data_IF_620732538744
#
_entry.id   IF_620732538744
#
_cell.length_a   1.000
_cell.length_b   1.000
_cell.length_c   1.000
_cell.angle_alpha   90.00
_cell.angle_beta   90.00
_cell.angle_gamma   90.00
#
_symmetry.space_group_name_H-M   'P 1'
#
loop_
_entity.id
_entity.type
_entity.pdbx_description
1 polymer ?
2 non-polymer ?
3 water ?
#
# COMPACT_ATOMS: atom_id res chain seq x y z
N UNK A 1 19.65 5.31 10.13
CA UNK A 1 19.52 4.12 10.95
C UNK A 1 18.72 4.30 12.23
N UNK A 2 17.46 3.87 12.30
CA UNK A 2 16.88 3.88 13.65
C UNK A 2 17.20 2.52 14.28
N UNK A 3 17.22 2.52 15.60
CA UNK A 3 17.55 1.37 16.42
C UNK A 3 16.91 0.07 15.99
N UNK A 4 15.73 0.17 15.41
CA UNK A 4 14.88 -0.94 15.02
C UNK A 4 15.01 -1.27 13.53
N UNK A 5 15.95 -0.62 12.86
CA UNK A 5 16.28 -1.09 11.51
C UNK A 5 16.60 -2.58 11.61
N UNK A 6 15.92 -3.37 10.79
CA UNK A 6 16.13 -4.81 10.90
C UNK A 6 15.75 -5.54 9.64
N UNK A 7 16.55 -6.55 9.27
CA UNK A 7 16.31 -7.16 7.96
C UNK A 7 14.99 -7.92 7.88
N UNK A 8 14.30 -8.12 8.99
CA UNK A 8 13.01 -8.79 8.96
C UNK A 8 11.84 -7.81 9.06
N UNK A 9 12.10 -6.52 9.19
CA UNK A 9 11.00 -5.54 9.15
C UNK A 9 10.19 -5.65 7.87
N UNK A 10 8.93 -5.21 7.89
CA UNK A 10 8.02 -5.38 6.76
C UNK A 10 7.55 -4.04 6.22
N UNK A 11 7.64 -3.94 4.90
CA UNK A 11 7.20 -2.69 4.28
C UNK A 11 5.79 -2.77 3.71
N UNK A 12 4.90 -1.94 4.26
CA UNK A 12 3.54 -1.92 3.73
C UNK A 12 3.38 -0.68 2.86
N UNK A 13 2.67 -0.91 1.78
CA UNK A 13 2.50 0.12 0.77
C UNK A 13 1.08 0.05 0.21
N UNK A 14 0.55 1.21 -0.13
CA UNK A 14 -0.78 1.29 -0.73
C UNK A 14 -0.81 2.46 -1.70
N UNK A 15 -0.83 2.10 -2.99
CA UNK A 15 -0.98 3.13 -4.00
C UNK A 15 -2.44 3.49 -4.20
N UNK A 16 -2.69 4.70 -4.68
CA UNK A 16 -3.96 5.03 -5.33
C UNK A 16 -3.60 5.19 -6.82
N UNK A 17 -4.44 4.68 -7.70
CA UNK A 17 -4.24 4.66 -9.14
C UNK A 17 -5.52 5.11 -9.86
N UNK A 18 -5.38 5.50 -11.13
CA UNK A 18 -6.48 6.13 -11.87
C UNK A 18 -7.28 5.15 -12.70
N UNK A 19 -6.80 3.92 -12.76
CA UNK A 19 -7.46 2.84 -13.48
C UNK A 19 -6.55 1.64 -13.24
N UNK A 20 -6.83 0.49 -13.83
CA UNK A 20 -6.17 -0.75 -13.44
C UNK A 20 -5.09 -1.14 -14.43
N UNK A 21 -5.19 -0.65 -15.67
CA UNK A 21 -4.08 -1.02 -16.57
C UNK A 21 -3.08 0.12 -16.52
N UNK A 22 -1.94 -0.26 -15.97
CA UNK A 22 -0.86 0.70 -15.73
C UNK A 22 -0.43 1.34 -17.04
N UNK A 23 -0.59 0.58 -18.13
CA UNK A 23 -0.08 1.02 -19.43
C UNK A 23 -0.89 2.18 -19.98
N UNK A 24 -2.01 2.51 -19.34
CA UNK A 24 -2.74 3.74 -19.64
C UNK A 24 -3.15 4.46 -18.35
N UNK A 25 -2.77 3.90 -17.21
CA UNK A 25 -3.10 4.49 -15.92
C UNK A 25 -1.84 4.93 -15.17
N UNK A 26 -1.96 5.78 -14.16
CA UNK A 26 -0.89 6.36 -13.38
C UNK A 26 -1.20 6.45 -11.88
N UNK A 27 -0.12 6.50 -11.10
CA UNK A 27 -0.26 6.69 -9.66
C UNK A 27 -0.74 8.10 -9.36
N UNK A 28 -1.54 8.28 -8.33
CA UNK A 28 -2.05 9.56 -7.88
C UNK A 28 -1.97 9.69 -6.37
N UNK A 29 -1.58 8.59 -5.71
CA UNK A 29 -1.26 8.75 -4.29
C UNK A 29 -0.37 7.58 -3.90
N UNK A 30 0.53 7.87 -2.97
CA UNK A 30 1.44 6.87 -2.43
C UNK A 30 1.59 7.04 -0.92
N UNK A 31 1.53 5.92 -0.22
CA UNK A 31 1.70 5.81 1.21
C UNK A 31 2.42 4.50 1.56
N UNK A 32 3.13 4.58 2.67
CA UNK A 32 3.91 3.51 3.24
C UNK A 32 3.91 3.63 4.77
N UNK A 33 4.17 2.48 5.35
CA UNK A 33 4.24 2.15 6.76
C UNK A 33 5.28 1.04 6.92
N UNK A 34 6.15 1.13 7.92
CA UNK A 34 7.03 0.02 8.25
C UNK A 34 6.59 -0.52 9.61
N UNK A 35 6.47 -1.84 9.66
CA UNK A 35 6.26 -2.59 10.89
C UNK A 35 7.46 -3.53 11.13
N UNK A 36 7.52 -4.09 12.33
CA UNK A 36 8.52 -5.12 12.61
C UNK A 36 7.94 -6.45 12.13
N UNK A 37 8.67 -7.56 12.20
CA UNK A 37 8.09 -8.79 11.67
C UNK A 37 6.79 -9.17 12.39
N UNK A 38 6.56 -8.66 13.59
CA UNK A 38 5.38 -8.99 14.38
C UNK A 38 4.26 -7.97 14.27
N UNK A 39 4.30 -7.11 13.27
CA UNK A 39 3.24 -6.21 12.88
C UNK A 39 3.10 -5.03 13.86
N UNK A 40 4.16 -4.74 14.60
CA UNK A 40 4.20 -3.54 15.45
C UNK A 40 4.63 -2.34 14.61
N UNK A 41 3.81 -1.28 14.54
CA UNK A 41 4.22 -0.21 13.63
C UNK A 41 5.44 0.50 14.21
N UNK A 42 6.44 0.67 13.36
CA UNK A 42 7.66 1.40 13.63
C UNK A 42 7.48 2.85 13.19
N UNK A 43 7.23 3.00 11.89
CA UNK A 43 7.07 4.32 11.31
C UNK A 43 6.01 4.37 10.21
N UNK A 44 5.34 5.52 10.11
CA UNK A 44 4.51 5.88 8.97
C UNK A 44 5.33 6.74 8.01
N UNK A 45 5.26 6.43 6.72
CA UNK A 45 6.09 7.14 5.76
C UNK A 45 5.36 8.25 5.03
N UNK A 46 6.01 8.78 4.00
CA UNK A 46 5.42 9.89 3.24
C UNK A 46 4.06 9.49 2.67
N UNK A 47 3.04 10.29 2.96
CA UNK A 47 1.75 10.16 2.31
C UNK A 47 1.64 11.23 1.25
N UNK A 48 1.75 10.86 -0.02
CA UNK A 48 1.95 11.91 -1.01
C UNK A 48 0.96 11.87 -2.17
N UNK A 49 0.28 12.98 -2.47
CA UNK A 49 -0.52 13.10 -3.69
C UNK A 49 0.37 13.46 -4.89
N UNK A 50 0.50 12.53 -5.81
CA UNK A 50 1.24 12.59 -7.06
C UNK A 50 0.35 13.30 -8.08
N UNK A 51 0.82 14.38 -8.70
CA UNK A 51 -0.09 15.14 -9.58
C UNK A 51 -0.16 14.54 -10.98
N UNK A 52 -1.37 14.57 -11.55
CA UNK A 52 -1.59 14.07 -12.90
C UNK A 52 -2.54 15.00 -13.66
N UNK A 53 -2.40 15.06 -14.97
CA UNK A 53 -3.21 15.90 -15.84
C UNK A 53 -4.71 15.80 -15.52
N UNK A 54 -5.46 16.79 -16.00
CA UNK A 54 -6.90 16.88 -15.84
C UNK A 54 -7.65 15.95 -16.79
N UNK A 55 -7.02 15.67 -17.92
CA UNK A 55 -7.51 14.76 -18.93
C UNK A 55 -7.37 13.31 -18.53
N UNK A 56 -6.27 12.96 -17.84
CA UNK A 56 -6.17 11.57 -17.40
C UNK A 56 -7.17 11.31 -16.28
N UNK A 57 -7.39 12.33 -15.45
CA UNK A 57 -8.38 12.32 -14.39
C UNK A 57 -9.79 12.24 -14.95
N UNK A 58 -9.96 12.77 -16.16
CA UNK A 58 -11.24 12.84 -16.84
C UNK A 58 -11.58 11.54 -17.56
N UNK A 59 -10.55 10.78 -17.90
CA UNK A 59 -10.62 9.46 -18.51
C UNK A 59 -10.86 8.38 -17.45
N UNK A 60 -10.79 8.80 -16.20
CA UNK A 60 -11.03 7.93 -15.06
C UNK A 60 -12.45 7.37 -15.07
N UNK A 61 -12.55 6.06 -14.85
CA UNK A 61 -13.85 5.42 -14.73
C UNK A 61 -14.63 6.21 -13.68
N UNK A 62 -15.92 6.24 -13.97
CA UNK A 62 -16.87 7.01 -13.18
C UNK A 62 -16.80 6.59 -11.73
N UNK A 63 -16.45 5.33 -11.46
CA UNK A 63 -16.43 4.85 -10.08
C UNK A 63 -15.26 5.48 -9.34
N UNK A 64 -14.07 5.48 -9.94
CA UNK A 64 -12.91 6.07 -9.28
C UNK A 64 -13.04 7.58 -9.12
N UNK A 65 -13.59 8.25 -10.15
CA UNK A 65 -13.74 9.69 -9.91
C UNK A 65 -14.68 9.91 -8.72
N UNK A 66 -15.68 9.05 -8.52
CA UNK A 66 -16.60 9.38 -7.43
C UNK A 66 -15.84 9.35 -6.11
N UNK A 67 -15.10 8.27 -5.92
CA UNK A 67 -14.44 8.00 -4.66
C UNK A 67 -13.34 9.02 -4.36
N UNK A 68 -12.54 9.25 -5.40
CA UNK A 68 -11.35 10.10 -5.21
C UNK A 68 -11.78 11.51 -4.85
N UNK A 69 -12.95 11.87 -5.35
CA UNK A 69 -13.46 13.22 -5.11
C UNK A 69 -14.01 13.35 -3.70
N UNK A 70 -14.79 12.35 -3.29
CA UNK A 70 -15.47 12.46 -2.00
C UNK A 70 -14.44 12.35 -0.89
N UNK A 71 -13.41 11.56 -1.21
CA UNK A 71 -12.26 11.49 -0.31
C UNK A 71 -11.51 12.81 -0.30
N UNK A 72 -11.42 13.41 -1.48
CA UNK A 72 -10.80 14.71 -1.67
C UNK A 72 -9.43 14.57 -2.31
N UNK A 73 -9.12 13.35 -2.76
CA UNK A 73 -7.79 13.12 -3.27
C UNK A 73 -7.48 14.05 -4.43
N UNK A 74 -8.48 14.26 -5.28
CA UNK A 74 -8.25 15.00 -6.53
C UNK A 74 -7.85 16.45 -6.25
N UNK A 75 -8.54 17.04 -5.28
CA UNK A 75 -8.18 18.35 -4.74
C UNK A 75 -6.69 18.44 -4.42
N UNK A 76 -6.10 17.36 -3.94
CA UNK A 76 -4.67 17.25 -3.70
C UNK A 76 -3.87 16.95 -4.97
N UNK A 77 -4.47 16.17 -5.87
CA UNK A 77 -3.68 15.75 -7.02
C UNK A 77 -3.37 17.00 -7.83
N UNK A 78 -4.44 17.80 -7.86
CA UNK A 78 -4.53 19.03 -8.61
C UNK A 78 -3.81 20.16 -7.89
N UNK A 79 -3.61 20.00 -6.58
CA UNK A 79 -2.80 21.03 -5.93
C UNK A 79 -1.38 20.50 -5.75
N UNK A 80 -1.14 19.29 -6.24
CA UNK A 80 0.17 18.67 -6.10
C UNK A 80 1.21 19.26 -7.04
N UNK A 81 2.44 19.30 -6.53
CA UNK A 81 3.56 19.70 -7.38
C UNK A 81 4.48 18.49 -7.55
N UNK A 82 4.14 17.39 -6.86
CA UNK A 82 5.01 16.22 -6.88
C UNK A 82 4.94 15.46 -8.21
N UNK A 83 6.12 15.07 -8.68
CA UNK A 83 6.33 14.18 -9.81
C UNK A 83 6.35 12.73 -9.32
N UNK A 84 6.36 11.75 -10.22
CA UNK A 84 6.47 10.38 -9.68
C UNK A 84 7.79 10.17 -8.95
N UNK A 85 8.88 10.62 -9.57
CA UNK A 85 10.22 10.57 -9.03
C UNK A 85 10.33 11.30 -7.69
N UNK A 86 9.74 12.49 -7.62
CA UNK A 86 9.74 13.18 -6.33
C UNK A 86 9.09 12.29 -5.27
N UNK A 87 7.93 11.73 -5.59
CA UNK A 87 7.22 10.86 -4.65
C UNK A 87 8.13 9.70 -4.22
N UNK A 88 8.66 9.06 -5.25
CA UNK A 88 9.44 7.84 -5.08
C UNK A 88 10.70 8.06 -4.25
N UNK A 89 11.52 9.03 -4.66
CA UNK A 89 12.72 9.40 -3.92
C UNK A 89 12.36 9.66 -2.47
N UNK A 90 11.23 10.37 -2.30
CA UNK A 90 10.89 10.68 -0.91
C UNK A 90 10.55 9.44 -0.12
N UNK A 91 10.00 8.43 -0.78
CA UNK A 91 9.61 7.21 -0.07
C UNK A 91 10.79 6.29 0.20
N UNK A 92 11.58 6.10 -0.85
CA UNK A 92 12.87 5.44 -0.72
C UNK A 92 13.68 5.95 0.46
N UNK A 93 13.91 7.26 0.46
CA UNK A 93 14.68 7.98 1.47
C UNK A 93 14.27 7.49 2.86
N UNK A 94 12.96 7.52 3.02
CA UNK A 94 12.27 7.06 4.20
C UNK A 94 12.55 5.59 4.49
N UNK A 95 12.35 4.75 3.46
CA UNK A 95 12.39 3.31 3.70
C UNK A 95 13.78 2.90 4.18
N UNK A 96 14.77 3.42 3.52
CA UNK A 96 16.19 3.29 3.74
C UNK A 96 16.59 3.43 5.20
N UNK A 97 15.87 4.20 6.01
CA UNK A 97 16.25 4.31 7.41
C UNK A 97 15.72 3.18 8.28
N UNK A 98 15.00 2.22 7.73
CA UNK A 98 14.19 1.29 8.51
C UNK A 98 14.30 -0.18 8.11
N UNK A 99 14.58 -0.47 6.84
CA UNK A 99 14.74 -1.80 6.28
C UNK A 99 15.78 -1.81 5.17
N UNK A 100 16.62 -2.82 5.09
CA UNK A 100 17.54 -2.84 3.94
C UNK A 100 16.81 -3.15 2.63
N UNK A 101 17.25 -2.53 1.55
CA UNK A 101 16.89 -2.82 0.17
C UNK A 101 16.89 -4.32 -0.11
N UNK A 102 15.83 -4.83 -0.73
CA UNK A 102 15.76 -6.23 -1.08
C UNK A 102 15.35 -7.12 0.06
N UNK A 103 15.11 -6.60 1.27
CA UNK A 103 14.81 -7.59 2.31
C UNK A 103 13.32 -7.89 2.46
N UNK A 104 12.45 -6.88 2.47
CA UNK A 104 11.05 -7.17 2.76
C UNK A 104 10.29 -7.53 1.50
N UNK A 105 9.35 -8.46 1.62
CA UNK A 105 8.43 -8.70 0.50
C UNK A 105 7.43 -7.55 0.44
N UNK A 106 6.62 -7.46 -0.61
CA UNK A 106 5.67 -6.34 -0.66
C UNK A 106 4.40 -6.73 0.09
N UNK A 107 3.99 -5.88 1.03
CA UNK A 107 2.92 -6.20 1.95
C UNK A 107 1.73 -5.25 1.89
N UNK A 108 0.55 -5.86 1.90
CA UNK A 108 -0.73 -5.19 1.91
C UNK A 108 -1.81 -6.06 1.28
N UNK A 109 -2.89 -5.43 0.81
CA UNK A 109 -3.98 -6.19 0.22
C UNK A 109 -3.93 -6.16 -1.30
N UNK A 110 -3.86 -7.32 -1.92
CA UNK A 110 -3.84 -7.33 -3.38
C UNK A 110 -2.67 -6.54 -3.91
N UNK A 111 -1.50 -6.62 -3.26
CA UNK A 111 -0.50 -5.61 -3.61
C UNK A 111 0.15 -5.87 -4.95
N UNK A 112 -0.21 -6.99 -5.59
CA UNK A 112 0.32 -7.26 -6.93
C UNK A 112 -0.09 -6.12 -7.86
N UNK A 113 -1.33 -5.68 -7.73
CA UNK A 113 -1.84 -4.51 -8.43
C UNK A 113 -0.96 -3.30 -8.20
N UNK A 114 -0.57 -2.97 -6.97
CA UNK A 114 0.28 -1.78 -6.83
C UNK A 114 1.62 -1.88 -7.55
N UNK A 115 2.26 -3.02 -7.39
CA UNK A 115 3.59 -3.34 -7.88
C UNK A 115 3.69 -3.28 -9.40
N UNK A 116 2.61 -3.60 -10.10
CA UNK A 116 2.56 -3.43 -11.55
C UNK A 116 2.93 -1.99 -11.93
N UNK A 117 2.38 -1.02 -11.20
CA UNK A 117 2.56 0.40 -11.42
C UNK A 117 3.91 0.90 -10.92
N UNK A 118 4.38 0.50 -9.75
CA UNK A 118 5.74 0.74 -9.30
C UNK A 118 6.74 0.33 -10.38
N UNK A 119 6.62 -0.93 -10.80
CA UNK A 119 7.51 -1.47 -11.82
C UNK A 119 7.55 -0.59 -13.06
N UNK A 120 6.46 0.12 -13.36
CA UNK A 120 6.51 0.94 -14.56
C UNK A 120 6.84 2.39 -14.26
N UNK A 121 6.32 2.91 -13.15
CA UNK A 121 6.47 4.33 -12.85
C UNK A 121 7.42 4.61 -11.69
N UNK A 122 7.83 3.60 -10.92
CA UNK A 122 8.71 3.81 -9.78
C UNK A 122 9.58 2.57 -9.55
N UNK A 123 10.37 2.19 -10.55
CA UNK A 123 11.13 0.94 -10.55
C UNK A 123 12.21 0.90 -9.48
N UNK A 124 12.70 2.06 -9.02
CA UNK A 124 13.74 1.92 -7.99
C UNK A 124 13.11 1.40 -6.70
N UNK A 125 11.91 1.92 -6.44
CA UNK A 125 11.07 1.50 -5.33
C UNK A 125 10.71 0.02 -5.44
N UNK A 126 10.35 -0.40 -6.65
CA UNK A 126 9.86 -1.74 -6.93
C UNK A 126 10.97 -2.75 -6.66
N UNK A 127 12.16 -2.21 -6.87
CA UNK A 127 13.40 -2.95 -6.67
C UNK A 127 13.77 -2.99 -5.19
N UNK A 128 13.26 -2.05 -4.40
CA UNK A 128 13.62 -2.00 -3.00
C UNK A 128 13.06 -3.21 -2.22
N UNK A 129 12.10 -3.86 -2.85
CA UNK A 129 11.38 -5.01 -2.42
C UNK A 129 12.00 -6.33 -2.87
N UNK A 130 12.05 -7.27 -1.93
CA UNK A 130 12.20 -8.66 -2.25
C UNK A 130 11.19 -9.08 -3.31
N UNK A 131 11.40 -10.17 -4.06
CA UNK A 131 10.43 -10.37 -5.14
C UNK A 131 9.08 -10.86 -4.62
N UNK A 132 9.06 -11.45 -3.43
CA UNK A 132 7.88 -12.10 -2.86
C UNK A 132 6.83 -11.12 -2.36
N UNK A 133 5.58 -11.55 -2.44
CA UNK A 133 4.45 -10.74 -2.01
C UNK A 133 3.94 -11.24 -0.67
N UNK A 134 3.51 -10.31 0.18
CA UNK A 134 2.83 -10.79 1.40
C UNK A 134 1.44 -10.18 1.32
N UNK A 135 0.59 -10.91 0.61
CA UNK A 135 -0.77 -10.52 0.28
C UNK A 135 -1.75 -10.99 1.33
N UNK A 136 -2.18 -10.02 2.14
CA UNK A 136 -3.17 -10.37 3.17
C UNK A 136 -4.41 -11.02 2.58
N UNK A 137 -4.79 -10.67 1.36
CA UNK A 137 -6.04 -11.21 0.81
C UNK A 137 -5.87 -12.69 0.48
N UNK A 138 -4.60 -13.12 0.45
CA UNK A 138 -4.33 -14.54 0.23
C UNK A 138 -5.03 -15.31 1.34
N UNK A 139 -4.91 -14.72 2.54
CA UNK A 139 -5.38 -15.39 3.75
C UNK A 139 -6.90 -15.40 3.83
N UNK A 140 -7.49 -14.30 3.38
CA UNK A 140 -8.92 -14.10 3.32
C UNK A 140 -9.53 -15.18 2.43
N UNK A 141 -8.92 -15.36 1.26
CA UNK A 141 -9.34 -16.39 0.32
C UNK A 141 -9.31 -17.79 0.94
N UNK A 142 -8.32 -18.05 1.80
CA UNK A 142 -8.15 -19.36 2.40
C UNK A 142 -9.19 -19.53 3.52
N UNK A 143 -9.34 -18.44 4.26
CA UNK A 143 -10.30 -18.47 5.36
C UNK A 143 -11.68 -18.67 4.76
N UNK A 144 -12.02 -17.86 3.75
CA UNK A 144 -13.29 -18.05 3.05
C UNK A 144 -13.53 -19.48 2.59
N UNK A 145 -12.53 -20.32 2.42
CA UNK A 145 -12.78 -21.70 2.01
C UNK A 145 -12.59 -22.72 3.12
N UNK A 146 -11.74 -22.38 4.09
CA UNK A 146 -11.42 -23.33 5.15
C UNK A 146 -11.88 -22.82 6.51
N UNK A 147 -12.38 -21.59 6.66
CA UNK A 147 -12.86 -21.22 8.00
C UNK A 147 -13.61 -19.90 8.00
N UNK A 148 -14.70 -19.87 7.24
CA UNK A 148 -15.42 -18.65 6.90
C UNK A 148 -16.04 -17.94 8.09
N UNK A 149 -16.31 -18.71 9.14
CA UNK A 149 -16.93 -18.12 10.33
C UNK A 149 -16.14 -16.93 10.82
N UNK A 150 -14.81 -16.98 10.65
CA UNK A 150 -14.01 -15.88 11.20
C UNK A 150 -14.16 -14.63 10.34
N UNK A 151 -14.78 -14.82 9.18
CA UNK A 151 -14.94 -13.68 8.29
C UNK A 151 -16.19 -12.89 8.60
N UNK A 152 -17.11 -13.52 9.34
CA UNK A 152 -18.34 -12.81 9.68
C UNK A 152 -18.12 -11.89 10.88
N UNK A 153 -16.86 -11.78 11.30
CA UNK A 153 -16.44 -11.01 12.45
C UNK A 153 -15.29 -10.04 12.26
N UNK A 154 -14.98 -9.72 11.01
CA UNK A 154 -13.98 -8.76 10.59
C UNK A 154 -14.38 -8.12 9.27
N UNK A 155 -14.93 -6.91 9.29
CA UNK A 155 -15.15 -6.25 8.00
C UNK A 155 -14.89 -4.75 8.15
N UNK A 156 -13.68 -4.42 7.76
CA UNK A 156 -12.98 -3.16 7.86
C UNK A 156 -13.65 -2.02 7.09
N UNK A 157 -13.01 -0.86 7.20
CA UNK A 157 -13.57 0.35 6.63
C UNK A 157 -12.52 1.08 5.79
N UNK A 158 -13.02 2.01 4.98
CA UNK A 158 -12.21 2.95 4.24
C UNK A 158 -11.81 4.11 5.17
N UNK A 159 -11.59 5.25 4.56
CA UNK A 159 -11.14 6.52 5.09
C UNK A 159 -10.16 7.11 4.08
N UNK A 160 -10.22 8.41 3.88
CA UNK A 160 -9.49 9.15 2.87
C UNK A 160 -8.01 9.30 3.18
N UNK A 161 -7.61 8.65 4.25
CA UNK A 161 -6.31 8.51 4.86
C UNK A 161 -5.69 7.14 4.59
N UNK A 162 -4.83 7.14 3.57
CA UNK A 162 -4.03 6.01 3.16
C UNK A 162 -3.46 5.27 4.36
N UNK A 163 -3.01 6.03 5.36
CA UNK A 163 -2.29 5.43 6.48
C UNK A 163 -3.29 4.63 7.31
N UNK A 164 -4.54 5.01 7.13
CA UNK A 164 -5.58 4.26 7.86
C UNK A 164 -5.89 3.00 7.08
N UNK A 165 -5.75 3.13 5.75
CA UNK A 165 -6.00 2.00 4.87
C UNK A 165 -4.98 0.90 5.15
N UNK A 166 -3.72 1.32 5.21
CA UNK A 166 -2.68 0.32 5.44
C UNK A 166 -2.96 -0.28 6.81
N UNK A 167 -3.36 0.59 7.73
CA UNK A 167 -3.46 0.12 9.10
C UNK A 167 -4.50 -0.99 9.25
N UNK A 168 -5.47 -1.01 8.35
CA UNK A 168 -6.55 -2.00 8.38
C UNK A 168 -6.14 -3.30 7.71
N UNK A 169 -5.30 -3.15 6.69
CA UNK A 169 -4.67 -4.30 6.06
C UNK A 169 -3.85 -5.05 7.11
N UNK A 170 -3.21 -4.28 7.97
CA UNK A 170 -2.37 -4.81 9.03
C UNK A 170 -3.27 -5.41 10.10
N UNK A 171 -4.29 -4.62 10.43
CA UNK A 171 -5.27 -5.03 11.42
C UNK A 171 -5.80 -6.40 11.00
N UNK A 172 -6.06 -6.48 9.69
CA UNK A 172 -6.61 -7.73 9.15
C UNK A 172 -5.65 -8.89 9.35
N UNK A 173 -4.35 -8.63 9.16
CA UNK A 173 -3.40 -9.73 9.21
C UNK A 173 -3.42 -10.23 10.66
N UNK A 174 -3.37 -9.18 11.48
CA UNK A 174 -3.28 -9.34 12.93
C UNK A 174 -4.44 -10.22 13.36
N UNK A 175 -5.57 -9.99 12.72
CA UNK A 175 -6.78 -10.77 12.95
C UNK A 175 -6.60 -12.22 12.53
N UNK A 176 -5.95 -12.51 11.40
CA UNK A 176 -5.76 -13.90 10.98
C UNK A 176 -4.72 -14.60 11.85
N UNK A 177 -3.75 -13.84 12.36
CA UNK A 177 -2.77 -14.48 13.26
C UNK A 177 -3.45 -15.02 14.52
N UNK A 178 -4.44 -14.27 14.96
CA UNK A 178 -5.33 -14.50 16.06
C UNK A 178 -6.25 -15.70 15.85
N UNK A 179 -7.14 -15.56 14.87
CA UNK A 179 -8.14 -16.60 14.70
C UNK A 179 -7.94 -17.50 13.50
N UNK A 180 -6.75 -17.62 12.91
CA UNK A 180 -6.68 -18.49 11.73
C UNK A 180 -5.34 -19.19 11.61
N UNK A 181 -4.38 -18.70 12.37
CA UNK A 181 -3.03 -19.25 12.46
C UNK A 181 -2.90 -20.15 13.70
N UNK A 182 -1.82 -20.93 13.77
CA UNK A 182 -1.49 -21.59 15.03
C UNK A 182 -0.02 -21.37 15.30
N UNK A 183 0.32 -20.38 16.12
CA UNK A 183 1.73 -19.99 16.14
C UNK A 183 2.55 -20.77 17.15
N UNK A 184 1.90 -21.32 18.17
CA UNK A 184 2.67 -21.99 19.21
C UNK A 184 3.58 -20.99 19.92
X LIG B 1 -8.75 -6.58 -1.90
X LIG B 1 -10.17 -6.80 -2.26
X LIG B 1 -8.69 -6.08 -0.52
X LIG B 1 -8.19 -5.58 -2.83
X LIG B 1 -7.99 -7.83 -2.00
X LIG C 1 -0.67 15.93 0.05
X LIG C 1 -0.66 14.80 1.00
X LIG C 1 -0.15 17.12 0.76
X LIG C 1 -2.04 16.23 -0.37
X LIG C 1 0.17 15.62 -1.12
#
# INVERSE_FOLDING_TARGET
SHMSFDKQNLIWIDLEMTGLDPEKERIIEIATIVTDKNLNILAEGPVLAVHQSDELLNKMNDWCQKTHSENGLIERIKASKLTERAAELQTLDFLKKWVPKGASPICGNSIAQDKRFLVKYMPDLADYFHYRHLDVSTLKELAARWKPEILEGFKKENTHLALDDIRESIKELAYYREHFMKLD
SO4 S O1 O2 O3 O4
SO4 S O1 O2 O3 O4
#
